data_IF_362168504341
#
_entry.id   IF_362168504341
#
_cell.length_a   1.000
_cell.length_b   1.000
_cell.length_c   1.000
_cell.angle_alpha   90.00
_cell.angle_beta   90.00
_cell.angle_gamma   90.00
#
_symmetry.space_group_name_H-M   'P 1'
#
loop_
_entity.id
_entity.type
_entity.pdbx_description
1 polymer ?
#
# COMPACT_ATOMS: atom_id res chain seq x y z
N UNK A 1 -46.70 -16.07 13.25
CA UNK A 1 -45.40 -15.02 13.06
C UNK A 1 -45.10 -13.74 14.25
N UNK A 2 -46.22 -13.31 15.33
CA UNK A 2 -45.69 -12.45 16.46
C UNK A 2 -44.86 -12.80 16.99
N UNK A 3 -44.04 -13.90 17.51
CA UNK A 3 -43.24 -14.30 18.42
C UNK A 3 -41.78 -14.02 17.69
N UNK A 4 -41.91 -13.98 16.41
CA UNK A 4 -40.48 -13.52 15.59
C UNK A 4 -40.20 -12.48 15.41
N UNK A 5 -40.98 -12.06 15.28
CA UNK A 5 -40.99 -9.94 15.29
C UNK A 5 -40.53 -9.56 16.72
N UNK A 6 -41.52 -9.74 17.57
CA UNK A 6 -40.76 -9.57 19.23
C UNK A 6 -39.84 -9.75 19.61
N UNK A 7 -39.41 -10.97 19.61
CA UNK A 7 -37.50 -11.41 19.08
C UNK A 7 -36.78 -10.30 18.60
N UNK A 8 -37.11 -10.30 17.33
CA UNK A 8 -36.03 -9.43 16.57
C UNK A 8 -35.92 -8.19 17.11
N UNK A 9 -36.91 -7.84 17.51
CA UNK A 9 -37.23 -6.17 18.06
C UNK A 9 -36.36 -5.66 19.27
N UNK A 10 -36.60 -7.33 20.48
CA UNK A 10 -35.64 -7.38 21.73
C UNK A 10 -34.34 -7.76 21.19
N UNK A 11 -34.12 -7.90 20.41
CA UNK A 11 -32.25 -8.34 19.60
C UNK A 11 -31.66 -6.64 19.26
N UNK A 12 -32.66 -6.32 18.31
CA UNK A 12 -31.97 -4.96 18.12
C UNK A 12 -31.95 -4.23 18.92
N UNK A 13 -32.99 -3.77 20.02
CA UNK A 13 -32.34 -2.74 21.09
C UNK A 13 -31.69 -3.56 22.44
N UNK A 14 -31.12 -4.86 22.38
CA UNK A 14 -30.24 -5.25 23.03
C UNK A 14 -28.99 -4.49 22.47
N UNK A 15 -28.63 -4.90 21.08
CA UNK A 15 -27.12 -4.59 20.39
C UNK A 15 -27.18 -2.74 20.61
N UNK A 16 -28.16 -2.39 20.22
CA UNK A 16 -28.61 -0.91 20.41
C UNK A 16 -27.91 0.05 21.59
N UNK A 17 -28.64 -0.91 22.51
CA UNK A 17 -27.93 -0.73 24.26
C UNK A 17 -26.60 -1.01 23.84
N UNK A 18 -26.21 -2.09 23.86
CA UNK A 18 -24.55 -2.22 23.84
C UNK A 18 -24.01 -1.47 23.27
N UNK A 19 -24.14 -1.10 21.68
CA UNK A 19 -23.48 -0.10 21.05
C UNK A 19 -23.57 0.90 21.46
N UNK A 20 -24.72 1.25 22.41
CA UNK A 20 -24.65 3.04 22.69
C UNK A 20 -23.65 3.52 23.95
N UNK A 21 -23.72 2.30 25.05
CA UNK A 21 -22.63 2.64 25.70
C UNK A 21 -21.04 2.34 25.44
N UNK A 22 -20.59 0.93 23.94
CA UNK A 22 -19.43 1.54 23.64
C UNK A 22 -19.35 2.77 22.77
N UNK A 23 -20.27 3.06 22.48
CA UNK A 23 -20.11 4.71 22.14
C UNK A 23 -20.00 5.82 23.02
N UNK A 24 -20.28 5.73 23.66
CA UNK A 24 -19.93 6.47 24.93
C UNK A 24 -19.01 6.61 25.54
N UNK A 25 -18.15 5.23 25.69
CA UNK A 25 -16.85 5.00 26.27
C UNK A 25 -15.81 5.53 25.45
N UNK A 26 -16.12 5.38 24.34
CA UNK A 26 -14.97 5.88 23.10
C UNK A 26 -15.35 7.14 23.23
N UNK A 27 -16.28 7.87 23.51
CA UNK A 27 -16.54 9.09 23.15
C UNK A 27 -16.10 10.05 24.76
N UNK A 28 -15.53 9.23 25.63
CA UNK A 28 -15.03 9.65 26.75
C UNK A 28 -13.19 9.41 27.14
N UNK A 29 -13.59 8.51 25.71
CA UNK A 29 -11.95 8.03 25.69
C UNK A 29 -10.59 8.79 24.70
N UNK A 30 -10.22 9.85 25.03
CA UNK A 30 -9.66 10.26 24.33
C UNK A 30 -8.38 9.99 23.78
N UNK A 31 -7.69 8.83 24.19
CA UNK A 31 -6.55 8.08 23.64
C UNK A 31 -7.45 7.28 22.77
N UNK A 32 -8.35 6.22 22.92
CA UNK A 32 -8.95 5.77 22.20
C UNK A 32 -9.80 6.92 20.75
N UNK A 33 -9.48 8.01 20.63
CA UNK A 33 -10.46 8.94 19.51
C UNK A 33 -9.27 8.87 18.86
N UNK A 34 -7.33 9.13 19.80
CA UNK A 34 -6.67 10.00 18.88
C UNK A 34 -5.80 8.96 18.18
N UNK A 35 -6.04 7.15 18.68
CA UNK A 35 -5.43 6.62 18.32
C UNK A 35 -6.41 5.86 17.04
N UNK A 36 -7.28 6.45 16.80
CA UNK A 36 -8.57 5.77 15.54
C UNK A 36 -8.93 7.16 14.35
N UNK A 37 -8.65 8.11 15.15
CA UNK A 37 -8.45 9.52 13.76
C UNK A 37 -7.39 9.90 13.46
N UNK A 38 -6.43 10.36 14.82
CA UNK A 38 -5.14 11.33 14.43
C UNK A 38 -3.83 10.27 13.71
N UNK A 39 -3.70 9.10 14.81
CA UNK A 39 -2.87 8.36 14.40
C UNK A 39 -2.52 7.75 12.57
N UNK A 40 -3.67 7.25 12.45
CA UNK A 40 -4.00 6.82 10.63
C UNK A 40 -3.14 8.03 9.86
N UNK A 41 -4.15 9.09 10.23
CA UNK A 41 -3.71 10.18 9.35
C UNK A 41 -2.11 11.08 9.75
N UNK A 42 -1.65 10.83 10.51
CA UNK A 42 -0.08 10.88 11.01
C UNK A 42 0.64 10.24 10.55
N UNK A 43 0.29 8.52 10.44
CA UNK A 43 1.46 7.74 10.05
C UNK A 43 1.35 7.64 8.43
N UNK A 44 0.18 7.77 8.00
CA UNK A 44 0.09 8.19 6.55
C UNK A 44 0.62 9.39 6.30
N UNK A 45 1.26 10.32 6.69
CA UNK A 45 2.00 11.38 6.50
C UNK A 45 3.10 10.85 6.49
N UNK A 46 3.85 10.80 8.28
CA UNK A 46 5.12 10.07 8.56
C UNK A 46 5.49 9.15 7.29
N UNK A 47 5.04 7.83 6.95
CA UNK A 47 5.63 7.22 5.87
C UNK A 47 5.15 7.37 4.83
N UNK A 48 4.07 8.25 4.31
CA UNK A 48 3.96 8.43 2.87
C UNK A 48 5.18 10.04 2.21
N UNK A 49 5.80 10.62 3.67
CA UNK A 49 6.79 11.42 2.81
C UNK A 49 8.07 10.69 3.32
N UNK A 50 8.47 10.39 4.84
CA UNK A 50 9.46 9.03 4.93
C UNK A 50 9.64 8.36 4.03
N UNK A 51 8.98 7.60 3.31
CA UNK A 51 9.06 6.30 2.46
C UNK A 51 8.80 6.60 1.11
N UNK A 52 9.55 7.72 0.56
CA UNK A 52 9.27 8.20 -0.72
C UNK A 52 10.32 7.44 -1.21
N UNK A 53 9.76 6.94 -2.45
CA UNK A 53 11.01 5.93 -3.46
C UNK A 53 11.20 6.89 -4.32
N UNK A 54 10.44 8.24 -4.85
CA UNK A 54 10.71 9.08 -6.19
C UNK A 54 12.21 9.70 -5.14
N UNK A 55 13.17 9.37 -5.85
CA UNK A 55 14.82 9.89 -5.72
C UNK A 55 14.51 11.03 -6.85
N UNK A 56 14.28 12.42 -6.63
CA UNK A 56 14.04 13.20 -7.69
C UNK A 56 15.71 13.72 -7.52
N UNK A 57 15.85 13.99 -8.46
CA UNK A 57 17.98 14.89 -8.44
C UNK A 57 18.86 13.93 -8.32
N UNK A 58 19.03 12.43 -8.53
CA UNK A 58 19.83 11.42 -8.33
C UNK A 58 20.66 11.69 -9.57
N UNK A 59 22.03 12.10 -8.39
CA UNK A 59 22.93 12.36 -9.32
C UNK A 59 23.82 11.57 -10.28
N UNK A 60 24.17 11.47 -11.64
CA UNK A 60 25.12 11.20 -12.36
C UNK A 60 25.58 11.63 -12.96
N UNK A 61 27.18 11.03 -13.13
CA UNK A 61 28.11 11.61 -13.66
C UNK A 61 27.97 10.91 -15.81
N UNK A 62 28.39 11.78 -16.50
CA UNK A 62 28.44 11.18 -18.00
C UNK A 62 30.55 11.08 -18.40
N UNK A 63 30.55 9.96 -19.37
CA UNK A 63 31.96 10.11 -20.14
C UNK A 63 31.16 9.94 -21.36
N UNK A 64 31.93 11.08 -21.90
CA UNK A 64 31.59 11.34 -23.41
C UNK A 64 33.05 10.83 -24.34
N UNK A 65 32.83 9.67 -24.84
CA UNK A 65 34.43 9.15 -25.78
C UNK A 65 33.86 9.83 -26.88
N UNK A 66 32.70 9.93 -27.96
CA UNK A 66 32.78 10.27 -28.79
C UNK A 66 32.88 11.64 -29.07
N UNK A 67 32.76 12.77 -28.21
CA UNK A 67 33.07 14.57 -28.46
C UNK A 67 32.38 14.66 -30.00
N UNK A 68 31.17 14.43 -29.90
CA UNK A 68 30.31 15.02 -31.48
C UNK A 68 29.50 15.96 -31.01
N UNK A 69 28.81 16.59 -31.35
CA UNK A 69 27.48 17.38 -31.68
C UNK A 69 26.25 16.48 -31.32
N UNK A 70 26.87 15.24 -31.80
CA UNK A 70 25.37 14.09 -31.24
C UNK A 70 25.35 13.90 -29.65
N UNK A 71 26.51 13.18 -29.20
CA UNK A 71 26.86 13.11 -28.05
C UNK A 71 26.93 14.25 -26.89
N UNK A 72 26.99 15.04 -27.20
CA UNK A 72 26.76 16.74 -26.66
C UNK A 72 25.11 16.30 -26.38
N UNK A 73 24.14 16.63 -27.31
CA UNK A 73 22.61 16.60 -27.31
C UNK A 73 22.09 15.36 -26.49
N UNK A 74 22.98 14.53 -26.70
CA UNK A 74 22.30 13.57 -24.93
C UNK A 74 22.60 13.68 -23.75
N UNK A 75 24.01 14.38 -23.68
CA UNK A 75 24.55 14.71 -22.40
C UNK A 75 23.43 15.84 -21.89
N UNK A 76 23.72 16.83 -23.11
CA UNK A 76 22.42 17.86 -22.24
C UNK A 76 21.13 17.31 -22.36
N UNK A 77 20.45 16.33 -23.19
CA UNK A 77 19.19 15.59 -22.21
C UNK A 77 19.25 15.29 -20.91
N UNK A 78 20.01 14.31 -20.59
CA UNK A 78 20.47 13.76 -19.31
C UNK A 78 20.14 15.38 -18.24
N UNK A 79 21.03 16.57 -18.33
CA UNK A 79 21.39 17.26 -17.86
C UNK A 79 20.30 18.45 -17.94
N UNK A 80 19.38 18.15 -18.66
CA UNK A 80 17.40 18.77 -18.73
C UNK A 80 16.66 18.25 -18.07
N UNK A 81 17.06 17.15 -17.64
CA UNK A 81 15.78 16.15 -16.56
C UNK A 81 15.83 16.32 -15.25
N UNK A 82 14.61 16.81 -15.04
CA UNK A 82 14.19 16.90 -13.28
C UNK A 82 14.91 15.81 -12.84
N UNK A 83 15.04 14.43 -12.98
CA UNK A 83 15.15 13.36 -12.19
C UNK A 83 16.48 12.97 -12.05
N UNK A 84 17.33 13.07 -13.14
CA UNK A 84 18.74 13.38 -13.00
C UNK A 84 19.53 14.14 -13.16
N UNK A 85 20.39 14.83 -12.33
CA UNK A 85 21.44 15.55 -12.15
C UNK A 85 22.72 15.31 -12.52
N UNK A 86 23.42 15.80 -13.70
CA UNK A 86 24.60 15.89 -14.21
C UNK A 86 25.64 16.48 -13.12
N UNK A 87 26.00 15.49 -12.12
CA UNK A 87 26.94 16.13 -11.26
C UNK A 87 28.65 16.50 -11.79
N UNK A 88 29.03 15.78 -13.17
CA UNK A 88 29.94 16.09 -13.55
C UNK A 88 30.34 15.29 -14.87
N UNK A 89 30.82 15.72 -15.77
CA UNK A 89 31.28 15.20 -17.01
C UNK A 89 32.87 14.48 -16.78
N UNK A 90 33.34 13.29 -16.88
CA UNK A 90 34.44 12.94 -16.56
C UNK A 90 35.24 12.43 -18.08
N UNK A 91 36.53 11.83 -17.95
CA UNK A 91 37.06 11.92 -19.11
C UNK A 91 37.07 10.07 -18.79
N UNK A 92 36.75 9.47 -18.37
CA UNK A 92 36.98 7.67 -17.85
C UNK A 92 35.91 7.08 -16.76
N UNK A 93 35.75 5.93 -17.61
CA UNK A 93 34.74 5.00 -16.27
C UNK A 93 35.24 4.87 -15.05
N UNK A 94 36.58 4.86 -15.09
CA UNK A 94 37.39 4.77 -13.67
C UNK A 94 37.01 5.82 -12.62
N UNK A 95 37.04 7.12 -13.23
CA UNK A 95 36.91 8.57 -12.41
C UNK A 95 35.23 8.30 -11.99
N UNK A 96 34.59 7.68 -12.47
CA UNK A 96 33.35 7.48 -12.36
C UNK A 96 32.71 6.30 -11.52
N UNK A 97 34.02 5.22 -11.24
CA UNK A 97 33.66 4.26 -10.43
C UNK A 97 34.08 4.98 -8.78
N UNK A 98 35.10 5.81 -9.12
CA UNK A 98 35.52 6.46 -7.73
C UNK A 98 34.10 7.79 -7.42
N UNK A 99 33.63 8.26 -8.44
CA UNK A 99 32.34 8.82 -7.60
C UNK A 99 31.06 8.14 -6.71
N UNK A 100 30.96 6.86 -8.08
CA UNK A 100 29.64 5.79 -7.01
C UNK A 100 30.58 5.60 -5.69
N UNK A 101 31.78 5.32 -5.30
CA UNK A 101 32.66 4.63 -4.49
C UNK A 101 32.21 5.46 -3.19
N UNK A 102 32.32 6.98 -3.25
CA UNK A 102 32.15 8.34 -2.37
C UNK A 102 30.73 8.64 -2.69
N UNK A 103 29.72 7.74 -3.05
CA UNK A 103 28.44 8.25 -3.02
C UNK A 103 27.86 9.77 -3.52
N UNK A 104 29.16 10.10 -4.42
CA UNK A 104 28.70 11.52 -5.14
C UNK A 104 28.09 11.23 -6.46
N UNK A 105 27.81 10.01 -6.88
CA UNK A 105 26.94 9.79 -8.56
C UNK A 105 26.28 8.14 -7.85
N UNK A 106 25.06 7.86 -8.56
CA UNK A 106 24.38 6.74 -8.72
C UNK A 106 25.02 6.06 -9.44
N UNK A 107 25.33 6.57 -10.74
CA UNK A 107 25.43 6.29 -11.82
C UNK A 107 26.43 6.92 -12.80
N UNK A 108 27.19 6.12 -14.21
CA UNK A 108 27.55 7.03 -15.27
C UNK A 108 27.01 6.54 -16.01
N UNK A 109 26.78 7.62 -17.11
CA UNK A 109 26.21 7.26 -18.31
C UNK A 109 27.38 7.68 -19.31
N UNK A 110 27.86 6.43 -19.86
CA UNK A 110 29.22 6.26 -21.16
C UNK A 110 28.44 6.47 -22.02
N UNK A 111 29.25 7.36 -22.90
CA UNK A 111 28.91 7.59 -24.53
C UNK A 111 30.31 6.85 -25.19
N UNK A 112 29.94 5.76 -26.09
CA UNK A 112 31.36 5.14 -26.42
C UNK A 112 31.68 5.82 -27.98
N UNK A 113 33.02 5.35 -28.11
CA UNK A 113 33.58 6.42 -29.16
C UNK A 113 32.99 5.66 -30.46
N UNK A 114 33.10 6.26 -31.79
CA UNK A 114 31.95 6.21 -32.68
C UNK A 114 30.46 5.96 -32.51
N UNK A 115 30.04 6.17 -31.28
CA UNK A 115 28.48 6.45 -31.45
C UNK A 115 27.75 7.20 -32.48
N UNK A 116 28.12 7.97 -32.83
CA UNK A 116 27.34 9.17 -33.92
C UNK A 116 27.61 8.37 -35.31
N UNK A 117 28.39 7.89 -35.46
CA UNK A 117 29.24 7.06 -36.51
C UNK A 117 28.28 5.97 -36.78
N UNK A 118 27.74 4.97 -35.95
CA UNK A 118 27.28 4.22 -36.21
C UNK A 118 25.56 4.52 -36.18
N UNK A 119 25.41 5.63 -35.68
CA UNK A 119 23.55 5.93 -35.62
C UNK A 119 23.59 6.82 -37.01
N UNK A 120 24.91 7.15 -37.36
CA UNK A 120 24.40 7.94 -38.98
C UNK A 120 24.16 6.61 -39.94
N UNK A 121 25.14 5.65 -39.51
CA UNK A 121 24.83 4.52 -40.48
C UNK A 121 23.69 3.68 -40.63
N UNK A 122 22.72 4.26 -39.60
CA UNK A 122 21.77 3.38 -38.93
C UNK A 122 22.28 1.71 -38.45
N UNK A 123 23.73 1.57 -37.95
CA UNK A 123 23.48 0.46 -36.72
C UNK A 123 23.28 0.69 -35.66
N UNK A 124 23.61 -0.44 -35.02
CA UNK A 124 23.15 -0.05 -33.60
C UNK A 124 24.19 0.68 -32.88
N UNK A 125 23.06 1.98 -32.03
CA UNK A 125 24.40 2.40 -31.16
C UNK A 125 24.11 2.54 -30.13
N UNK A 126 24.58 1.82 -28.87
CA UNK A 126 24.57 1.22 -27.46
C UNK A 126 25.04 2.69 -26.85
N UNK A 127 24.42 2.96 -25.94
CA UNK A 127 24.76 3.74 -24.86
C UNK A 127 24.77 2.83 -23.33
N UNK A 128 26.27 2.78 -22.79
CA UNK A 128 26.60 2.25 -21.26
C UNK A 128 25.99 3.10 -20.19
N UNK A 129 24.94 2.08 -19.54
CA UNK A 129 24.54 2.61 -18.20
C UNK A 129 25.55 1.59 -17.22
N UNK A 130 26.58 2.38 -16.18
CA UNK A 130 27.34 1.82 -14.91
C UNK A 130 25.67 2.70 -13.59
N UNK A 131 25.76 1.26 -13.12
CA UNK A 131 24.76 2.34 -12.06
C UNK A 131 25.62 1.61 -10.58
N UNK A 132 25.34 2.09 -9.03
CA UNK A 132 25.42 1.00 -8.13
C UNK A 132 24.65 0.60 -8.10
N UNK A 133 24.74 -0.99 -7.41
CA UNK A 133 23.87 -1.60 -7.55
C UNK A 133 23.77 -2.18 -5.33
N UNK A 134 24.64 -1.17 -4.48
CA UNK A 134 24.42 -1.36 -3.36
C UNK A 134 22.72 -1.17 -2.94
N UNK A 135 22.14 -0.35 -3.98
CA UNK A 135 20.77 -0.33 -3.31
C UNK A 135 19.86 -0.34 -4.99
N UNK A 136 18.98 -1.53 -4.46
CA UNK A 136 18.21 -1.90 -6.18
C UNK A 136 17.20 -0.93 -6.26
N UNK A 137 16.85 -0.63 -5.70
CA UNK A 137 15.85 0.21 -5.51
C UNK A 137 16.13 1.42 -6.38
N UNK A 138 17.02 2.29 -5.88
CA UNK A 138 17.83 3.41 -6.72
C UNK A 138 18.41 3.43 -7.91
N UNK A 139 18.82 1.64 -7.85
CA UNK A 139 19.52 1.21 -9.55
C UNK A 139 18.83 0.82 -10.33
N UNK A 140 17.22 0.27 -9.59
CA UNK A 140 16.10 0.31 -10.60
C UNK A 140 15.41 1.46 -11.29
N UNK A 141 15.13 2.23 -10.33
CA UNK A 141 14.91 3.87 -10.76
C UNK A 141 16.13 4.48 -11.75
N UNK A 142 17.06 4.81 -11.33
CA UNK A 142 17.98 5.16 -12.31
C UNK A 142 18.06 4.74 -14.16
N UNK A 143 18.04 3.33 -13.92
CA UNK A 143 17.68 2.59 -15.20
C UNK A 143 16.40 3.01 -15.94
N UNK A 144 15.23 2.99 -15.55
CA UNK A 144 14.18 3.12 -16.33
C UNK A 144 14.36 4.86 -16.43
N UNK A 145 14.77 5.55 -15.67
CA UNK A 145 14.72 7.13 -16.02
C UNK A 145 15.85 7.36 -17.49
N UNK A 146 16.61 6.71 -17.14
CA UNK A 146 18.01 6.81 -17.89
C UNK A 146 17.40 6.49 -19.78
N UNK A 147 16.54 5.29 -19.08
CA UNK A 147 16.15 4.48 -20.28
C UNK A 147 15.07 5.62 -21.15
N UNK A 148 14.34 6.05 -20.38
CA UNK A 148 13.37 7.13 -20.79
C UNK A 148 13.93 8.34 -21.30
N UNK A 149 15.08 9.02 -20.61
CA UNK A 149 15.93 9.93 -20.99
C UNK A 149 16.77 10.08 -22.79
N UNK A 150 17.11 8.27 -22.87
CA UNK A 150 17.63 8.07 -24.02
C UNK A 150 17.34 8.01 -25.03
N UNK A 151 15.62 7.20 -24.62
CA UNK A 151 14.74 6.99 -25.67
C UNK A 151 14.02 8.29 -26.12
N UNK A 152 13.65 8.99 -25.82
CA UNK A 152 13.52 10.50 -26.42
C UNK A 152 14.74 11.55 -26.64
N UNK A 153 15.87 11.45 -26.32
CA UNK A 153 16.93 11.90 -26.35
C UNK A 153 17.87 11.72 -28.18
N UNK A 154 17.90 10.54 -28.51
CA UNK A 154 18.24 10.54 -29.95
C UNK A 154 16.80 10.15 -30.65
N UNK A 155 16.70 11.59 -31.60
CA UNK A 155 16.02 11.59 -32.87
C UNK A 155 16.74 11.01 -33.90
N UNK A 156 15.40 9.49 -33.96
CA UNK A 156 15.22 8.37 -34.66
C UNK A 156 14.65 8.59 -35.77
N UNK A 157 15.59 9.28 -37.05
CA UNK A 157 14.89 9.67 -38.34
C UNK A 157 13.33 8.54 -38.78
N UNK A 158 12.45 8.89 -38.60
CA UNK A 158 11.37 8.09 -38.86
C UNK A 158 11.40 6.90 -40.33
N UNK A 159 11.74 7.91 -41.02
CA UNK A 159 11.91 7.43 -42.55
C UNK A 159 13.44 6.94 -43.27
N UNK A 160 14.41 6.19 -42.34
CA UNK A 160 15.40 5.80 -42.84
C UNK A 160 15.10 4.10 -42.86
N UNK A 161 14.93 3.99 -44.03
CA UNK A 161 14.51 1.88 -44.74
C UNK A 161 16.13 1.83 -43.92
N UNK A 162 16.48 1.11 -42.87
CA UNK A 162 17.43 0.22 -42.50
C UNK A 162 17.01 -1.47 -43.07
N UNK A 163 17.69 -1.48 -44.23
CA UNK A 163 17.76 -3.18 -45.13
C UNK A 163 17.92 -3.89 -44.41
N UNK A 164 17.28 -4.98 -43.44
CA UNK A 164 17.51 -6.25 -42.91
C UNK A 164 17.69 -6.41 -41.33
N UNK A 165 16.77 -5.33 -41.07
CA UNK A 165 16.76 -5.67 -39.40
C UNK A 165 14.78 -5.18 -39.12
N UNK A 166 14.02 -6.30 -38.85
CA UNK A 166 12.88 -5.60 -38.31
C UNK A 166 13.19 -4.33 -37.30
N UNK A 167 13.00 -3.65 -37.17
CA UNK A 167 12.69 -1.95 -36.12
C UNK A 167 11.37 -2.60 -35.38
N UNK A 168 11.24 -3.63 -33.97
CA UNK A 168 10.32 -3.72 -33.24
C UNK A 168 10.87 -2.77 -32.21
N UNK A 169 10.25 -1.36 -32.48
CA UNK A 169 10.50 -0.06 -31.48
C UNK A 169 8.93 -0.52 -30.39
N UNK A 170 9.56 -1.15 -29.29
CA UNK A 170 8.50 -1.13 -28.59
C UNK A 170 8.02 0.54 -27.82
N UNK A 171 7.16 1.05 -28.21
CA UNK A 171 6.42 2.19 -27.74
C UNK A 171 5.86 1.84 -26.47
N UNK A 172 6.37 1.81 -25.39
CA UNK A 172 5.66 1.61 -24.34
C UNK A 172 4.86 2.61 -23.72
N UNK A 173 3.73 2.63 -23.43
CA UNK A 173 2.88 3.45 -23.13
C UNK A 173 2.52 2.81 -21.46
N UNK A 174 2.96 4.07 -20.14
CA UNK A 174 2.13 3.52 -18.67
C UNK A 174 1.51 4.00 -18.31
N UNK A 175 0.30 3.19 -18.59
CA UNK A 175 -0.90 3.68 -18.39
C UNK A 175 -1.25 3.83 -16.65
N UNK A 176 -1.84 4.84 -15.58
CA UNK A 176 -2.15 5.34 -14.51
C UNK A 176 -1.64 5.63 -13.79
N UNK A 177 -0.13 5.63 -14.56
CA UNK A 177 1.27 6.19 -13.37
C UNK A 177 2.23 6.77 -14.81
N UNK A 178 1.93 7.41 -15.83
CA UNK A 178 2.91 7.80 -16.23
C UNK A 178 4.20 8.42 -15.94
N UNK A 179 3.49 9.45 -14.69
CA UNK A 179 4.75 10.10 -14.10
C UNK A 179 6.01 8.83 -13.55
N UNK A 180 5.47 7.91 -13.18
CA UNK A 180 6.63 7.35 -11.97
C UNK A 180 5.84 7.34 -10.77
N UNK A 181 5.06 8.00 -10.25
CA UNK A 181 4.93 8.57 -8.88
C UNK A 181 5.25 6.90 -7.59
N UNK A 182 5.87 7.35 -7.29
CA UNK A 182 6.01 5.95 -5.93
C UNK A 182 4.70 6.34 -5.10
N UNK A 183 4.07 7.64 -4.72
CA UNK A 183 3.15 7.77 -3.91
C UNK A 183 1.96 7.03 -3.92
N UNK A 184 1.45 6.84 -5.42
CA UNK A 184 0.46 6.29 -6.06
C UNK A 184 0.46 4.71 -5.93
N UNK A 185 1.70 3.96 -5.60
CA UNK A 185 2.15 2.72 -5.47
C UNK A 185 1.97 2.69 -4.05
N UNK A 186 2.32 3.54 -2.94
CA UNK A 186 2.95 3.23 -2.23
C UNK A 186 1.77 3.41 -1.00
N UNK A 187 0.83 4.73 -1.72
CA UNK A 187 -0.14 5.20 -0.51
C UNK A 187 -1.49 3.96 -0.17
N UNK A 188 -1.88 3.81 -1.32
CA UNK A 188 -3.10 2.34 -1.66
C UNK A 188 -2.54 1.18 -0.21
N UNK A 189 -1.48 1.01 -0.22
CA UNK A 189 -0.81 -0.52 0.96
C UNK A 189 -0.99 0.62 2.05
N UNK A 190 -0.07 1.56 2.25
CA UNK A 190 0.04 2.31 3.30
C UNK A 190 -1.31 2.31 4.20
N UNK A 191 -2.26 2.59 3.19
CA UNK A 191 -3.88 2.79 3.63
C UNK A 191 -4.31 1.30 4.28
N UNK A 192 -3.94 0.32 3.70
CA UNK A 192 -4.14 -0.73 3.73
C UNK A 192 -3.52 -1.19 4.98
N UNK A 193 -2.80 -1.24 5.35
CA UNK A 193 -1.22 -1.34 6.46
C UNK A 193 -2.06 -0.63 7.99
N UNK A 194 -2.23 0.60 7.64
CA UNK A 194 -2.53 1.71 8.92
C UNK A 194 -3.86 1.06 9.58
N UNK A 195 -5.04 1.33 8.75
CA UNK A 195 -5.78 0.73 9.18
C UNK A 195 -6.01 -0.40 9.30
N UNK A 196 -5.70 -1.54 8.87
CA UNK A 196 -5.68 -2.79 9.70
C UNK A 196 -5.11 -2.90 11.00
N UNK A 197 -3.50 -2.25 11.34
CA UNK A 197 -3.23 -2.03 12.37
C UNK A 197 -4.06 -1.06 13.42
N UNK A 198 -4.81 -0.23 13.35
CA UNK A 198 -5.35 0.91 14.24
C UNK A 198 -6.91 -0.13 14.50
N UNK A 199 -7.50 -0.77 13.56
CA UNK A 199 -8.96 -1.47 13.31
C UNK A 199 -8.54 -3.10 14.58
N UNK A 200 -7.48 -3.13 14.53
CA UNK A 200 -7.24 -4.61 15.62
C UNK A 200 -7.19 -4.33 17.08
N UNK A 201 -6.02 -2.73 17.13
CA UNK A 201 -5.63 -2.89 17.85
C UNK A 201 -6.63 -1.83 19.08
N UNK A 202 -7.69 -1.46 18.36
CA UNK A 202 -9.06 -0.76 18.84
C UNK A 202 -9.79 -1.94 19.44
N UNK A 203 -9.84 -2.79 18.75
CA UNK A 203 -11.16 -4.15 19.37
C UNK A 203 -10.25 -5.21 20.12
N UNK A 204 -8.68 -5.08 19.82
CA UNK A 204 -7.78 -6.19 20.65
C UNK A 204 -7.89 -5.83 22.25
N UNK A 205 -8.11 -4.64 22.23
CA UNK A 205 -8.07 -3.81 23.76
C UNK A 205 -9.42 -3.98 24.89
N UNK A 206 -10.56 -4.08 23.69
CA UNK A 206 -12.17 -3.98 24.39
C UNK A 206 -12.59 -5.37 25.24
N UNK A 207 -12.51 -6.37 24.72
CA UNK A 207 -12.54 -7.62 25.36
C UNK A 207 -11.56 -8.00 26.96
N UNK A 208 -10.58 -8.00 26.32
CA UNK A 208 -9.30 -8.07 27.20
C UNK A 208 -9.55 -6.97 28.45
N UNK A 209 -9.72 -5.77 28.08
CA UNK A 209 -9.63 -4.65 29.61
C UNK A 209 -11.13 -4.93 30.57
N UNK A 210 -12.38 -5.24 29.73
CA UNK A 210 -13.52 -5.49 30.45
C UNK A 210 -12.95 -7.26 31.10
N UNK A 211 -12.05 -7.89 30.89
CA UNK A 211 -12.02 -8.90 31.54
C UNK A 211 -10.74 -8.78 33.00
N UNK A 212 -9.91 -7.72 32.73
CA UNK A 212 -9.01 -7.33 33.59
C UNK A 212 -9.22 -6.57 34.65
N UNK A 213 -10.82 -6.09 34.42
CA UNK A 213 -11.47 -5.38 35.44
C UNK A 213 -12.52 -5.97 35.87
N UNK A 214 -12.92 -6.81 35.81
CA UNK A 214 -13.60 -7.86 36.20
C UNK A 214 -15.04 -7.83 35.59
N UNK A 215 -15.80 -6.51 34.90
CA UNK A 215 -16.84 -5.93 34.10
C UNK A 215 -17.89 -6.95 33.58
N UNK A 216 -16.72 -8.16 32.94
CA UNK A 216 -17.35 -9.19 32.18
C UNK A 216 -18.07 -10.10 32.58
N UNK A 217 -17.79 -10.27 34.55
CA UNK A 217 -18.83 -11.26 35.39
C UNK A 217 -20.20 -10.44 34.82
N UNK A 218 -20.28 -8.92 35.25
CA UNK A 218 -21.32 -8.21 35.16
C UNK A 218 -22.57 -8.60 33.90
N UNK A 219 -21.32 -8.95 32.49
CA UNK A 219 -22.19 -8.87 31.26
C UNK A 219 -22.40 -10.11 31.16
N UNK A 220 -22.15 -10.72 31.61
CA UNK A 220 -22.80 -12.55 31.73
C UNK A 220 -24.06 -12.76 32.26
N UNK A 221 -24.49 -11.76 33.52
CA UNK A 221 -25.54 -12.02 34.28
C UNK A 221 -26.84 -11.07 33.71
N UNK A 222 -26.64 -10.69 32.37
CA UNK A 222 -27.32 -10.09 31.46
C UNK A 222 -28.08 -10.97 30.28
N UNK A 223 -29.32 -10.80 29.66
CA UNK A 223 -30.06 -11.88 29.11
C UNK A 223 -29.12 -11.43 27.83
N UNK A 224 -28.24 -11.28 27.36
CA UNK A 224 -27.57 -10.49 25.63
C UNK A 224 -27.31 -12.05 25.13
N UNK A 225 -27.34 -12.67 24.20
CA UNK A 225 -27.10 -13.18 23.13
C UNK A 225 -25.59 -13.49 22.42
N UNK A 226 -24.62 -14.18 22.44
CA UNK A 226 -23.20 -13.84 21.87
C UNK A 226 -23.29 -12.92 20.79
N UNK A 227 -23.50 -13.28 19.96
CA UNK A 227 -23.54 -12.13 18.12
C UNK A 227 -24.52 -10.68 18.99
N UNK A 228 -25.44 -10.49 19.31
CA UNK A 228 -25.95 -9.45 20.34
C UNK A 228 -25.08 -8.74 20.77
N UNK A 229 -23.91 -9.51 21.48
CA UNK A 229 -22.69 -9.03 22.49
C UNK A 229 -21.64 -8.40 21.08
N UNK A 230 -21.35 -9.17 20.19
CA UNK A 230 -19.94 -9.08 19.38
C UNK A 230 -20.68 -7.84 18.53
N UNK A 231 -21.77 -7.72 17.97
CA UNK A 231 -22.07 -6.70 16.87
C UNK A 231 -22.25 -5.44 17.77
N UNK A 232 -23.24 -5.13 18.78
CA UNK A 232 -23.16 -4.02 19.93
C UNK A 232 -21.65 -3.99 20.05
N UNK A 233 -20.66 -4.59 20.22
CA UNK A 233 -19.57 -3.90 20.62
C UNK A 233 -18.68 -3.49 18.87
N UNK A 234 -18.63 -4.18 18.21
CA UNK A 234 -18.34 -3.78 16.66
C UNK A 234 -18.77 -3.12 16.44
N UNK A 235 -20.09 -2.35 16.04
CA UNK A 235 -20.75 -1.18 15.84
C UNK A 235 -20.11 0.01 15.86
N UNK A 236 -20.09 0.64 16.99
CA UNK A 236 -19.58 1.69 17.08
C UNK A 236 -18.11 1.80 16.88
N UNK A 237 -17.44 0.57 16.36
CA UNK A 237 -15.60 0.77 15.83
C UNK A 237 -15.95 0.43 14.34
N UNK A 238 -16.83 0.13 13.92
CA UNK A 238 -17.18 -0.05 12.40
C UNK A 238 -17.49 1.77 12.32
N UNK A 239 -18.05 2.27 12.74
CA UNK A 239 -18.61 4.06 12.78
C UNK A 239 -17.17 5.00 12.74
N UNK A 240 -16.55 4.65 13.42
CA UNK A 240 -15.32 5.10 13.96
C UNK A 240 -14.06 5.03 12.96
N UNK A 241 -13.89 3.31 12.62
CA UNK A 241 -13.60 2.78 11.57
C UNK A 241 -13.75 3.76 10.22
N UNK A 242 -14.90 3.81 9.60
CA UNK A 242 -15.33 4.39 8.71
C UNK A 242 -15.30 5.88 8.45
N UNK A 243 -15.11 6.76 9.40
CA UNK A 243 -14.44 8.23 9.87
C UNK A 243 -12.86 8.23 9.21
N UNK A 244 -12.22 7.13 10.26
CA UNK A 244 -10.73 6.81 9.99
C UNK A 244 -10.39 6.57 8.06
N UNK A 245 -11.13 5.63 7.57
CA UNK A 245 -11.09 5.39 6.69
C UNK A 245 -11.07 6.91 5.56
N UNK A 246 -12.16 7.19 5.76
CA UNK A 246 -12.63 8.65 5.28
C UNK A 246 -11.62 10.03 5.62
N UNK A 247 -10.66 9.84 6.74
CA UNK A 247 -9.76 11.12 6.82
C UNK A 247 -8.54 10.37 5.79
N UNK A 248 -8.23 9.39 6.10
CA UNK A 248 -7.04 8.74 5.26
C UNK A 248 -7.06 8.86 3.53
N UNK A 249 -8.07 8.74 3.01
CA UNK A 249 -8.47 8.78 2.02
C UNK A 249 -9.07 9.87 1.32
N UNK A 250 -8.89 10.84 2.06
CA UNK A 250 -8.90 12.64 2.21
C UNK A 250 -7.26 12.83 2.11
N UNK A 251 -6.61 12.41 3.24
CA UNK A 251 -5.30 12.63 3.46
C UNK A 251 -4.39 12.43 1.72
N UNK A 252 -4.62 11.31 1.42
CA UNK A 252 -4.37 10.26 0.44
C UNK A 252 -4.38 10.89 -0.87
N UNK A 253 -5.78 11.84 -1.13
CA UNK A 253 -6.40 12.79 -2.08
C UNK A 253 -5.55 14.08 -2.19
N UNK A 254 -5.56 14.94 -0.80
CA UNK A 254 -5.05 16.13 -1.16
C UNK A 254 -4.04 16.37 -0.80
N UNK A 255 -3.22 15.86 0.14
CA UNK A 255 -1.64 15.41 0.19
C UNK A 255 -0.37 15.13 -0.63
N UNK A 256 -0.86 13.77 -1.25
CA UNK A 256 -0.17 12.90 -1.92
C UNK A 256 -0.90 12.71 -3.75
N UNK A 257 -1.69 13.85 -3.74
CA UNK A 257 -2.36 13.54 -5.17
C UNK A 257 -2.83 12.27 -5.41
N UNK A 258 -3.53 11.30 -5.03
CA UNK A 258 -3.90 10.15 -5.03
C UNK A 258 -5.16 10.48 -5.87
N UNK A 259 -5.62 9.86 -7.21
CA UNK A 259 -6.64 10.30 -7.61
C UNK A 259 -7.71 9.23 -7.47
N UNK A 260 -8.79 9.36 -7.48
CA UNK A 260 -10.55 8.79 -7.05
C UNK A 260 -11.31 8.42 -8.43
N UNK A 261 -10.40 7.82 -9.18
CA UNK A 261 -11.15 8.01 -10.61
C UNK A 261 -12.38 6.28 -10.71
N UNK A 262 -11.96 5.46 -9.89
CA UNK A 262 -13.24 4.52 -9.38
C UNK A 262 -14.29 4.91 -8.86
N UNK A 263 -15.57 3.75 -8.60
CA UNK A 263 -17.06 4.00 -7.90
C UNK A 263 -16.69 4.07 -7.04
N UNK A 264 -16.83 5.15 -6.03
CA UNK A 264 -17.12 5.30 -4.57
C UNK A 264 -17.94 4.44 -3.73
N UNK A 265 -18.69 3.92 -4.43
CA UNK A 265 -19.75 2.18 -3.68
C UNK A 265 -18.99 1.48 -3.92
N UNK A 266 -17.94 1.30 -4.94
CA UNK A 266 -17.14 0.01 -4.44
C UNK A 266 -15.95 0.06 -3.51
N UNK A 267 -15.32 1.94 -3.44
CA UNK A 267 -14.56 1.83 -2.44
C UNK A 267 -15.00 1.47 -1.28
N UNK A 268 -16.51 2.45 -0.68
CA UNK A 268 -16.91 2.30 0.45
C UNK A 268 -17.31 0.75 1.11
N UNK A 269 -17.67 -0.13 -0.33
CA UNK A 269 -18.02 -1.54 0.18
C UNK A 269 -16.53 -2.72 0.78
N UNK A 270 -15.46 -2.41 0.11
CA UNK A 270 -14.32 -3.13 0.11
C UNK A 270 -13.95 -2.21 1.14
N UNK A 271 -13.93 -0.67 1.89
CA UNK A 271 -13.46 -0.63 2.71
C UNK A 271 -13.84 -1.20 4.04
N UNK A 272 -15.36 -1.23 4.10
CA UNK A 272 -16.16 -1.61 5.20
C UNK A 272 -16.11 -3.06 5.52
N UNK A 273 -15.89 -3.74 4.37
CA UNK A 273 -15.96 -5.41 4.47
C UNK A 273 -14.54 -5.85 5.10
N UNK A 274 -13.37 -5.10 4.82
CA UNK A 274 -12.14 -4.87 5.53
C UNK A 274 -12.20 -4.29 6.74
N UNK A 275 -12.89 -3.30 7.43
CA UNK A 275 -13.01 -2.90 8.83
C UNK A 275 -13.49 -4.00 9.28
N UNK A 276 -14.77 -4.59 9.14
CA UNK A 276 -15.75 -5.78 9.90
C UNK A 276 -14.32 -6.92 9.90
N UNK A 277 -14.08 -7.09 8.91
CA UNK A 277 -12.75 -8.23 9.04
C UNK A 277 -11.59 -8.05 10.09
N UNK A 278 -10.78 -6.99 9.90
CA UNK A 278 -9.78 -6.73 10.66
C UNK A 278 -11.07 -6.09 12.29
N UNK A 279 -11.66 -5.61 12.35
CA UNK A 279 -12.31 -5.06 13.70
C UNK A 279 -12.73 -6.47 14.54
N UNK A 280 -13.22 -7.35 13.73
CA UNK A 280 -13.27 -8.91 13.80
C UNK A 280 -12.38 -10.02 14.49
N UNK A 281 -11.40 -9.56 13.76
CA UNK A 281 -9.91 -10.42 14.20
C UNK A 281 -9.17 -9.66 15.55
N UNK A 282 -9.27 -8.49 15.41
CA UNK A 282 -9.21 -7.49 17.11
C UNK A 282 -9.66 -8.18 18.27
N UNK A 283 -11.30 -7.81 17.68
CA UNK A 283 -11.88 -9.00 19.09
C UNK A 283 -11.45 -10.50 19.64
N UNK A 284 -11.43 -11.49 18.25
CA UNK A 284 -11.19 -12.11 18.16
C UNK A 284 -9.55 -12.52 18.94
N UNK A 285 -8.46 -12.18 18.87
CA UNK A 285 -7.40 -11.76 19.50
C UNK A 285 -7.77 -11.24 21.08
N UNK A 286 -8.82 -10.18 21.49
CA UNK A 286 -9.13 -9.91 22.86
C UNK A 286 -10.03 -11.20 23.54
N UNK A 287 -10.44 -11.64 22.45
CA UNK A 287 -11.45 -13.20 23.65
C UNK A 287 -10.40 -13.64 23.77
N UNK A 288 -9.93 -14.10 23.07
CA UNK A 288 -8.36 -15.02 22.97
C UNK A 288 -7.48 -15.23 24.32
N UNK A 289 -6.81 -13.68 24.27
CA UNK A 289 -5.85 -13.70 25.32
C UNK A 289 -5.78 -13.39 26.56
N UNK A 290 -7.58 -12.74 26.41
CA UNK A 290 -7.85 -11.93 28.11
C UNK A 290 -6.90 -11.10 28.82
N UNK A 291 -6.10 -10.71 28.21
CA UNK A 291 -4.96 -9.59 28.91
C UNK A 291 -4.45 -8.54 27.89
N UNK A 292 -4.59 -7.51 27.96
CA UNK A 292 -4.67 -6.18 27.36
C UNK A 292 -2.84 -5.98 26.53
N UNK A 293 -2.19 -6.49 27.24
CA UNK A 293 -0.82 -6.58 27.19
C UNK A 293 -0.52 -7.31 25.55
N UNK A 294 -0.96 -9.06 26.17
CA UNK A 294 -0.51 -9.73 25.45
C UNK A 294 -2.04 -9.38 23.95
N UNK A 295 -3.04 -9.12 24.24
CA UNK A 295 -3.51 -8.96 23.40
C UNK A 295 -3.43 -8.07 22.13
N UNK A 296 -2.68 -7.08 22.42
CA UNK A 296 -2.10 -5.37 21.89
C UNK A 296 -0.69 -5.95 20.69
N UNK A 297 0.26 -7.13 21.75
CA UNK A 297 1.26 -7.72 21.21
C UNK A 297 0.94 -8.53 19.91
N UNK A 298 0.00 -9.56 20.31
CA UNK A 298 -0.41 -10.20 19.44
C UNK A 298 -1.52 -9.53 18.27
N UNK A 299 -2.15 -8.86 18.36
CA UNK A 299 -3.19 -8.27 17.54
C UNK A 299 -1.72 -7.19 16.56
N UNK A 300 -0.59 -6.28 17.02
CA UNK A 300 -0.06 -5.99 16.19
C UNK A 300 0.88 -6.88 15.16
N UNK A 301 1.27 -8.06 15.95
CA UNK A 301 2.34 -8.91 14.85
C UNK A 301 1.33 -9.61 14.21
N UNK A 302 0.20 -9.75 14.30
CA UNK A 302 -1.04 -10.63 13.28
C UNK A 302 -1.40 -9.51 12.10
N UNK A 303 -1.56 -8.69 12.19
CA UNK A 303 -1.80 -7.10 11.63
C UNK A 303 -1.11 -7.01 10.61
N UNK A 304 0.44 -6.67 11.52
CA UNK A 304 1.42 -5.43 10.77
C UNK A 304 2.38 -6.81 9.77
N UNK A 305 2.91 -8.06 10.25
CA UNK A 305 4.06 -8.36 9.92
C UNK A 305 3.53 -9.13 8.17
N UNK A 306 2.10 -9.94 8.39
CA UNK A 306 1.55 -10.36 7.49
C UNK A 306 1.41 -9.45 6.34
N UNK A 307 0.93 -8.39 6.19
CA UNK A 307 0.72 -7.19 5.56
C UNK A 307 1.89 -7.17 5.14
N UNK A 308 3.02 -6.24 5.70
CA UNK A 308 4.17 -5.78 5.44
C UNK A 308 4.91 -7.04 3.90
N UNK A 309 4.80 -8.22 4.52
CA UNK A 309 5.70 -8.90 3.80
C UNK A 309 4.83 -9.82 2.71
N UNK A 310 3.98 -9.77 2.79
CA UNK A 310 2.80 -11.24 2.05
C UNK A 310 1.60 -10.53 1.47
N UNK A 311 0.80 -9.24 1.77
CA UNK A 311 0.05 -8.66 1.49
C UNK A 311 0.21 -8.04 -0.45
N UNK A 312 1.05 -7.62 -0.71
CA UNK A 312 1.48 -7.18 -2.54
C UNK A 312 1.89 -5.48 -1.99
N UNK A 313 2.15 -5.38 -0.60
CA UNK A 313 2.31 -3.47 -0.12
C UNK A 313 3.75 -3.51 -0.76
N UNK A 314 4.54 -4.10 0.07
CA UNK A 314 6.40 -4.04 -0.43
C UNK A 314 6.91 -4.90 -1.39
N UNK A 315 6.71 -6.31 -1.64
CA UNK A 315 6.72 -6.97 -2.71
C UNK A 315 6.14 -7.53 -3.33
N UNK A 316 6.02 -7.51 -4.89
CA UNK A 316 4.98 -8.13 -5.24
C UNK A 316 4.95 -9.56 -5.23
N UNK A 317 3.24 -10.01 -5.06
CA UNK A 317 3.15 -11.57 -4.63
C UNK A 317 3.61 -12.57 -5.96
N UNK A 318 3.83 -11.73 -7.21
CA UNK A 318 3.63 -12.42 -8.42
C UNK A 318 5.33 -13.20 -8.19
N UNK A 319 6.33 -12.47 -7.34
CA UNK A 319 7.45 -12.50 -7.07
C UNK A 319 7.55 -13.54 -6.09
N UNK A 320 6.96 -13.75 -5.21
CA UNK A 320 7.00 -14.57 -3.97
C UNK A 320 7.13 -16.57 -4.44
N UNK A 321 7.74 -17.26 -3.75
CA UNK A 321 7.12 -18.79 -3.77
C UNK A 321 5.92 -18.98 -3.40
N UNK A 322 5.70 -20.23 -4.72
CA UNK A 322 4.22 -20.77 -4.58
C UNK A 322 3.86 -20.51 -3.30
N UNK A 323 4.31 -21.20 -2.48
CA UNK A 323 3.55 -21.38 -1.00
C UNK A 323 3.10 -20.35 -0.03
N UNK A 324 4.15 -18.79 -0.09
CA UNK A 324 3.87 -17.80 0.08
C UNK A 324 2.98 -17.06 -1.13
N UNK A 325 2.65 -17.69 -2.06
CA UNK A 325 1.18 -17.20 -2.78
C UNK A 325 0.08 -17.26 -2.63
N UNK A 326 0.26 -18.79 -2.16
CA UNK A 326 -1.19 -19.31 -1.57
C UNK A 326 -1.94 -18.19 -0.49
N UNK A 327 -0.44 -18.53 1.12
CA UNK A 327 -0.94 -17.86 2.13
C UNK A 327 -1.41 -16.13 1.59
N UNK A 328 -0.50 -15.39 0.71
CA UNK A 328 -1.25 -14.08 0.48
C UNK A 328 -2.66 -13.74 -0.02
N UNK A 329 -2.74 -15.24 -0.79
CA UNK A 329 -4.52 -15.06 -1.33
C UNK A 329 -5.39 -15.17 -0.43
N UNK A 330 -5.06 -15.74 1.05
CA UNK A 330 -5.98 -15.63 1.88
C UNK A 330 -5.58 -14.69 3.22
N UNK A 331 -5.08 -13.83 2.90
CA UNK A 331 -4.71 -12.57 3.82
C UNK A 331 -6.03 -11.01 3.01
N UNK A 332 -6.51 -10.75 3.95
CA UNK A 332 -7.34 -9.80 3.61
C UNK A 332 -6.61 -8.51 3.12
N UNK A 333 -5.84 -8.04 3.44
CA UNK A 333 -4.88 -6.83 3.39
C UNK A 333 -4.52 -7.11 1.25
N UNK A 334 -4.22 -8.49 1.07
CA UNK A 334 -3.88 -8.27 -0.49
C UNK A 334 -5.11 -8.25 -1.24
N UNK A 335 -6.02 -8.74 -0.76
CA UNK A 335 -7.47 -8.08 -1.35
C UNK A 335 -7.95 -6.67 -1.54
N UNK A 336 -7.71 -5.96 -0.50
CA UNK A 336 -8.09 -4.70 0.02
C UNK A 336 -6.75 -3.69 -0.41
N UNK A 337 -5.91 -3.86 -0.81
CA UNK A 337 -4.79 -3.09 -1.40
C UNK A 337 -4.79 -3.22 -3.07
N UNK A 338 -5.36 -4.67 -3.34
CA UNK A 338 -5.95 -4.69 -4.64
C UNK A 338 -6.83 -3.60 -5.40
N UNK A 339 -8.19 -4.04 -4.91
CA UNK A 339 -9.29 -3.10 -4.48
C UNK A 339 -9.34 -1.72 -4.55
N UNK A 340 -8.27 -1.05 -3.71
CA UNK A 340 -7.84 0.23 -3.78
C UNK A 340 -7.01 0.34 -4.75
N UNK A 341 -6.14 -0.37 -5.18
CA UNK A 341 -5.33 0.17 -6.51
C UNK A 341 -6.29 -0.16 -7.52
N UNK A 342 -6.74 -0.58 -7.63
CA UNK A 342 -8.08 -0.71 -8.70
C UNK A 342 -8.88 0.73 -9.01
N UNK A 343 -9.50 0.60 -8.22
CA UNK A 343 -10.44 1.94 -7.77
C UNK A 343 -10.00 3.03 -8.04
N UNK A 344 -8.67 3.77 -7.48
CA UNK A 344 -7.97 4.73 -6.95
C UNK A 344 -7.57 4.89 -8.84
N UNK A 345 -6.93 4.08 -8.94
CA UNK A 345 -5.70 4.11 -10.16
C UNK A 345 -6.49 4.23 -11.48
N UNK A 346 -7.07 2.41 -11.18
CA UNK A 346 -7.59 2.09 -12.85
C UNK A 346 -8.89 2.49 -12.93
N UNK A 347 -9.72 3.21 -11.90
CA UNK A 347 -10.87 3.40 -12.17
C UNK A 347 -12.33 2.41 -12.35
N UNK A 348 -11.21 1.62 -11.51
CA UNK A 348 -12.41 -0.08 -11.25
C UNK A 348 -14.23 0.32 -10.73
N UNK A 349 -14.54 -0.67 -11.07
CA UNK A 349 -15.97 -0.41 -10.56
C UNK A 349 -16.57 -1.75 -9.70
N UNK A 350 -17.64 -1.84 -9.58
CA UNK A 350 -17.74 -3.46 -9.14
C UNK A 350 -17.88 -4.46 -9.77
N UNK A 351 -17.52 -4.56 -10.89
CA UNK A 351 -17.96 -5.45 -11.68
C UNK A 351 -16.40 -6.35 -12.33
N UNK A 352 -15.64 -5.43 -11.71
CA UNK A 352 -13.94 -5.46 -11.99
C UNK A 352 -13.75 -6.22 -10.58
N UNK A 353 -14.04 -5.87 -9.47
CA UNK A 353 -13.54 -5.53 -8.03
C UNK A 353 -14.73 -6.86 -7.09
N UNK A 354 -15.52 -7.62 -7.64
CA UNK A 354 -15.98 -8.59 -7.01
C UNK A 354 -15.28 -9.66 -6.29
N UNK A 355 -14.33 -9.90 -7.13
CA UNK A 355 -13.34 -11.41 -6.90
C UNK A 355 -12.93 -11.38 -5.48
N UNK A 356 -12.34 -9.89 -5.41
CA UNK A 356 -11.48 -9.44 -3.86
C UNK A 356 -12.30 -8.89 -2.70
N UNK A 357 -13.88 -8.39 -3.08
CA UNK A 357 -14.99 -8.61 -1.94
C UNK A 357 -15.54 -9.23 -1.65
N UNK A 358 -15.52 -10.66 -2.78
CA UNK A 358 -15.99 -12.27 -1.93
C UNK A 358 -15.00 -12.29 -0.96
N UNK A 359 -13.84 -12.30 -1.35
CA UNK A 359 -12.59 -12.55 -0.50
C UNK A 359 -12.65 -11.96 0.99
N UNK A 360 -12.75 -11.08 0.92
CA UNK A 360 -13.06 -9.80 2.13
C UNK A 360 -14.48 -10.10 2.77
N UNK A 361 -15.28 -10.59 2.26
CA UNK A 361 -16.45 -10.60 2.87
C UNK A 361 -16.97 -11.87 3.41
N UNK A 362 -15.60 -13.29 2.76
CA UNK A 362 -15.72 -14.53 3.17
C UNK A 362 -14.36 -14.34 4.64
N UNK A 363 -13.47 -13.33 4.62
CA UNK A 363 -12.41 -13.34 5.46
C UNK A 363 -13.34 -12.38 6.95
N UNK A 364 -13.78 -11.73 6.36
CA UNK A 364 -14.64 -11.14 7.71
C UNK A 364 -16.22 -12.32 8.15
N UNK A 365 -16.78 -12.99 7.61
CA UNK A 365 -17.62 -13.68 8.07
C UNK A 365 -16.89 -14.99 8.48
N UNK A 366 -16.25 -15.37 8.27
CA UNK A 366 -14.82 -15.99 9.04
C UNK A 366 -14.63 -15.62 10.34
N UNK A 367 -13.82 -14.88 10.31
CA UNK A 367 -13.66 -13.97 11.67
C UNK A 367 -14.38 -13.84 12.35
N UNK A 368 -16.15 -13.33 12.31
CA UNK A 368 -17.05 -13.00 13.19
C UNK A 368 -17.52 -14.19 13.51
N UNK A 369 -17.68 -15.29 12.97
CA UNK A 369 -18.07 -16.94 13.39
C UNK A 369 -17.30 -17.56 14.27
N UNK A 370 -15.76 -17.17 13.94
CA UNK A 370 -15.08 -17.75 14.90
C UNK A 370 -14.68 -16.85 15.86
N UNK A 371 -15.03 -15.48 16.03
CA UNK A 371 -14.91 -14.77 17.19
C UNK A 371 -16.50 -15.56 18.14
N UNK A 372 -17.34 -15.54 17.21
CA UNK A 372 -18.78 -15.90 18.26
C UNK A 372 -18.36 -17.37 18.53
N UNK A 373 -18.18 -18.11 18.02
CA UNK A 373 -17.60 -19.54 18.68
C UNK A 373 -16.70 -19.71 19.75
N UNK A 374 -15.62 -18.79 19.97
CA UNK A 374 -14.46 -18.82 20.93
C UNK A 374 -15.01 -17.91 22.11
N UNK A 375 -16.04 -17.02 21.46
CA UNK A 375 -17.20 -16.45 23.29
C UNK A 375 -17.49 -17.38 24.04
N UNK A 376 -16.97 -18.07 25.20
CA UNK A 376 -18.42 -19.18 25.88
C UNK A 376 -18.17 -18.04 26.64
N UNK A 377 -19.53 -18.39 27.82
CA UNK A 377 -20.25 -18.30 28.43
C UNK A 377 -19.80 -18.98 29.73
N UNK A 378 -18.78 -19.47 29.83
CA UNK A 378 -18.29 -20.45 30.85
C UNK A 378 -17.50 -19.46 32.27
N UNK A 379 -17.51 -19.23 33.31
CA UNK A 379 -16.69 -19.06 34.48
C UNK A 379 -15.99 -19.90 34.70
N UNK A 380 -14.56 -20.74 34.11
CA UNK A 380 -13.86 -21.55 33.86
C UNK A 380 -12.52 -20.69 34.58
#
# INVERSE_FOLDING_TARGET
MNGFWVSLVHALLRIGAMAAKEAAHIRRDPQTLAMALVMPVGLLLLFGYGVTFDLEHLPVVTVDSDHTSVSRSIVRSFAASRDLVVAGELESVAQGDAFMRTGKAVAVVVIPEGFSRSLARGERAELQLVVDGADASTAMQTINKADAIASTAIPIPKNTPVAGVPRLVADSWTLYNPAGRSALLLVPGLIALILAMVCVLLTALTVAREWERGSMEQLFTTPIRRGELILGKLLPYIVLGCLAVLLVLAAGAWVFDVPIRGSLLALATASLLFLIGMLAQGLFVSVATKNQMVATQVGTLTSMLPIQLLSGFVFPVANMPRPLQVIAQIMPATHFIASLRGILLRGNGFTEQWPHMLALFAFALVMVLITSAKFRRRLD
#
